data_IF_757282176442
#
_entry.id   IF_757282176442
#
_cell.length_a   1.000
_cell.length_b   1.000
_cell.length_c   1.000
_cell.angle_alpha   90.00
_cell.angle_beta   90.00
_cell.angle_gamma   90.00
#
_symmetry.space_group_name_H-M   'P 1'
#
loop_
_entity.id
_entity.type
_entity.pdbx_description
1 polymer ?
#
# COMPACT_ATOMS: atom_id res chain seq x y z
N UNK A 1 8.26 4.55 1.07
CA UNK A 1 8.42 2.94 -0.26
C UNK A 1 9.52 3.26 -1.07
N UNK A 2 9.90 1.58 -1.08
CA UNK A 2 10.56 1.85 -2.33
C UNK A 2 10.17 0.70 -3.34
N UNK A 3 10.52 1.40 -4.87
CA UNK A 3 9.93 0.52 -5.47
C UNK A 3 11.11 -0.22 -6.27
N UNK A 4 10.96 -1.53 -6.83
CA UNK A 4 12.35 -2.60 -7.00
C UNK A 4 11.80 -2.81 -8.30
N UNK A 5 11.09 -3.14 -8.84
CA UNK A 5 10.71 -3.12 -11.07
C UNK A 5 9.19 -2.68 -10.99
N UNK A 6 9.44 -2.27 -12.42
CA UNK A 6 8.22 -2.14 -13.32
C UNK A 6 8.52 -2.64 -14.54
N UNK A 7 7.55 -3.39 -14.99
CA UNK A 7 7.89 -3.71 -16.64
C UNK A 7 6.18 -3.86 -17.08
N UNK A 8 6.25 -3.74 -18.58
CA UNK A 8 5.14 -3.17 -19.12
C UNK A 8 5.16 -4.39 -20.41
N UNK A 9 4.21 -5.18 -20.66
CA UNK A 9 4.07 -6.25 -21.24
C UNK A 9 3.17 -5.77 -22.44
N UNK A 10 2.87 -6.92 -23.11
CA UNK A 10 1.21 -6.63 -24.14
C UNK A 10 1.16 -8.28 -23.94
N UNK A 11 -0.27 -8.74 -24.26
CA UNK A 11 -0.88 -9.63 -24.18
C UNK A 11 -2.58 -9.65 -24.43
N UNK A 12 -2.94 -10.58 -24.11
CA UNK A 12 -3.99 -11.09 -23.46
C UNK A 12 -5.14 -10.58 -22.05
N UNK A 13 -5.97 -10.39 -21.72
CA UNK A 13 -6.66 -10.68 -20.37
C UNK A 13 -6.99 -12.38 -20.51
N UNK A 14 -7.66 -12.69 -19.18
CA UNK A 14 -7.91 -14.16 -18.80
C UNK A 14 -9.26 -14.30 -20.22
N UNK A 15 -10.10 -13.04 -20.14
CA UNK A 15 -11.41 -13.13 -21.31
C UNK A 15 -10.48 -13.20 -22.99
N UNK A 16 -9.17 -12.96 -22.92
CA UNK A 16 -8.89 -12.31 -24.51
C UNK A 16 -8.76 -11.58 -25.12
N UNK A 17 -9.43 -10.37 -24.10
CA UNK A 17 -8.89 -8.65 -24.61
C UNK A 17 -7.54 -7.95 -24.60
N UNK A 18 -6.98 -8.17 -25.71
CA UNK A 18 -5.34 -7.78 -26.10
C UNK A 18 -5.53 -6.16 -24.68
N UNK A 19 -4.76 -6.06 -24.20
CA UNK A 19 -4.13 -5.49 -23.23
C UNK A 19 -2.60 -5.27 -22.85
N UNK A 20 -2.25 -3.93 -22.61
CA UNK A 20 -1.03 -4.06 -21.99
C UNK A 20 -1.08 -4.34 -20.47
N UNK A 21 -0.29 -5.07 -20.02
CA UNK A 21 -0.02 -5.84 -18.88
C UNK A 21 0.89 -4.96 -18.24
N UNK A 22 0.82 -4.64 -16.62
CA UNK A 22 1.91 -4.46 -16.02
C UNK A 22 2.14 -5.10 -14.80
N UNK A 23 3.61 -5.59 -14.44
CA UNK A 23 3.97 -6.10 -13.24
C UNK A 23 4.77 -5.30 -12.62
N UNK A 24 4.85 -5.20 -11.33
CA UNK A 24 5.46 -3.86 -10.49
C UNK A 24 5.24 -4.77 -9.13
N UNK A 25 7.02 -4.67 -8.13
CA UNK A 25 7.80 -5.13 -7.11
C UNK A 25 8.10 -3.51 -6.21
N UNK A 26 6.98 -3.36 -5.17
CA UNK A 26 7.50 -2.61 -4.12
C UNK A 26 7.50 -3.06 -2.69
N UNK A 27 8.26 -2.22 -2.00
CA UNK A 27 8.09 -2.29 -0.41
C UNK A 27 7.47 -1.27 0.19
N UNK A 28 6.81 -1.59 0.87
CA UNK A 28 6.33 -0.37 1.48
C UNK A 28 6.62 -0.28 2.91
N UNK A 29 7.38 0.77 3.61
CA UNK A 29 7.27 0.83 5.23
C UNK A 29 6.94 1.47 5.92
N UNK A 30 6.00 0.81 6.83
CA UNK A 30 4.75 1.46 7.46
C UNK A 30 5.23 1.56 9.32
N UNK A 31 5.72 2.41 10.15
CA UNK A 31 5.90 2.71 11.26
C UNK A 31 4.50 2.75 12.00
N UNK A 32 4.25 1.79 13.44
CA UNK A 32 3.00 1.96 13.98
C UNK A 32 3.44 2.56 15.39
N UNK A 33 3.07 3.57 16.25
CA UNK A 33 3.19 3.93 17.33
C UNK A 33 2.21 3.48 17.96
N UNK A 34 2.75 3.02 19.25
CA UNK A 34 1.40 2.86 20.36
C UNK A 34 1.83 3.65 21.57
N UNK A 35 0.79 4.86 21.57
CA UNK A 35 1.39 5.85 22.66
C UNK A 35 0.57 5.16 23.87
N UNK A 36 -0.27 3.92 23.95
CA UNK A 36 -0.68 3.11 25.37
C UNK A 36 -0.09 3.40 26.28
N UNK A 37 -0.02 3.87 27.52
CA UNK A 37 1.12 3.35 28.59
C UNK A 37 0.04 1.89 29.36
N UNK A 38 -0.86 1.70 29.24
CA UNK A 38 -1.49 0.52 30.20
C UNK A 38 -1.50 -0.79 29.34
N UNK A 39 -1.88 -0.72 27.91
CA UNK A 39 -1.93 -1.69 27.15
C UNK A 39 -1.29 -1.56 25.93
N UNK A 40 -1.11 -3.23 25.40
CA UNK A 40 -0.77 -3.66 23.96
C UNK A 40 -1.31 -3.56 23.04
N UNK A 41 -1.91 -3.40 21.78
CA UNK A 41 -2.93 -3.47 20.64
C UNK A 41 -2.46 -4.42 19.49
N UNK A 42 -3.28 -5.04 19.40
CA UNK A 42 -3.20 -6.25 18.01
C UNK A 42 -3.46 -5.25 16.84
N UNK A 43 -3.18 -5.22 15.78
CA UNK A 43 -2.58 -4.08 14.87
C UNK A 43 -2.61 -5.83 13.49
N UNK A 44 -3.82 -5.15 12.79
CA UNK A 44 -3.80 -5.77 11.30
C UNK A 44 -4.26 -4.61 10.18
N UNK A 45 -4.54 -5.17 9.02
CA UNK A 45 -4.94 -4.41 7.57
C UNK A 45 -5.61 -5.24 6.83
N UNK A 46 -6.40 -4.37 5.97
CA UNK A 46 -7.19 -5.08 4.88
C UNK A 46 -5.49 -5.43 4.12
N UNK A 47 -5.98 -5.67 2.61
CA UNK A 47 -4.78 -5.36 1.46
C UNK A 47 -4.59 -4.28 1.28
N UNK A 48 -3.16 -4.11 0.73
CA UNK A 48 -2.83 -2.66 1.21
C UNK A 48 -3.03 -2.89 -0.85
N UNK A 49 -3.71 -1.62 -1.29
CA UNK A 49 -3.79 -1.65 -2.64
C UNK A 49 -2.91 -0.43 -3.21
N UNK A 50 -1.96 -0.64 -4.08
CA UNK A 50 -1.55 0.47 -5.17
C UNK A 50 -2.50 0.65 -6.10
N UNK A 51 -2.99 1.76 -6.71
CA UNK A 51 -4.42 1.63 -7.80
C UNK A 51 -3.39 3.07 -8.45
N UNK A 52 -3.83 2.77 -9.83
CA UNK A 52 -3.41 3.70 -11.00
C UNK A 52 -4.85 4.25 -11.56
N UNK A 53 -5.01 5.04 -11.78
CA UNK A 53 -6.95 5.79 -11.51
C UNK A 53 -7.66 4.62 -10.53
N UNK A 54 -8.24 3.84 -11.52
CA UNK A 54 -9.75 2.97 -10.69
C UNK A 54 -9.25 1.26 -10.76
N UNK A 55 -7.55 1.17 -11.16
CA UNK A 55 -7.07 -0.03 -11.13
C UNK A 55 -6.46 -0.50 -10.21
N UNK A 56 -5.96 -1.37 -9.49
CA UNK A 56 -5.21 -2.18 -8.25
C UNK A 56 -4.31 -2.53 -9.02
N UNK A 57 -2.95 -2.04 -9.17
CA UNK A 57 -1.86 -2.67 -10.22
C UNK A 57 -1.15 -3.32 -8.82
N UNK A 58 -1.01 -3.13 -7.54
CA UNK A 58 -0.08 -4.19 -7.05
C UNK A 58 -1.14 -4.19 -5.51
N UNK A 59 -0.75 -5.24 -4.81
CA UNK A 59 -1.86 -5.90 -3.91
C UNK A 59 -0.51 -6.26 -2.71
N UNK A 60 -0.62 -6.06 -1.40
CA UNK A 60 0.26 -6.93 -0.27
C UNK A 60 -0.49 -6.28 1.00
N UNK A 61 -0.19 -7.47 2.12
CA UNK A 61 -0.75 -7.52 3.01
C UNK A 61 0.31 -7.38 4.50
N UNK A 62 -0.94 -6.26 5.25
CA UNK A 62 -0.20 -6.49 6.80
C UNK A 62 -0.12 -7.58 7.37
N UNK A 63 1.15 -8.05 7.88
CA UNK A 63 0.82 -9.38 8.85
C UNK A 63 0.34 -9.01 9.92
N UNK A 64 -0.62 -9.24 10.49
CA UNK A 64 -1.65 -9.13 12.32
C UNK A 64 0.32 -9.18 12.95
N UNK A 65 0.15 -8.32 14.07
CA UNK A 65 0.99 -8.49 14.83
C UNK A 65 0.21 -7.81 16.53
N UNK A 66 1.15 -8.35 17.10
CA UNK A 66 1.04 -7.77 18.77
C UNK A 66 1.85 -6.47 18.57
N UNK A 67 1.60 -5.29 19.22
CA UNK A 67 2.46 -4.15 19.92
C UNK A 67 2.29 -3.83 21.19
N UNK A 68 3.80 -4.23 21.65
CA UNK A 68 3.61 -3.48 23.04
C UNK A 68 3.08 -2.34 23.48
N UNK A 69 2.72 -2.23 24.45
CA UNK A 69 2.64 -0.51 25.79
C UNK A 69 3.53 0.49 25.04
N UNK A 70 3.75 2.06 24.98
CA UNK A 70 4.61 2.63 24.75
C UNK A 70 6.04 1.87 23.27
N UNK A 71 5.30 1.52 22.12
CA UNK A 71 6.20 1.21 21.79
C UNK A 71 5.85 1.70 19.95
N UNK A 72 7.40 2.01 19.68
CA UNK A 72 7.26 2.17 18.14
C UNK A 72 8.24 0.93 17.06
N UNK A 73 7.18 0.81 16.24
CA UNK A 73 7.53 -0.87 15.80
C UNK A 73 7.30 -0.13 13.92
N UNK A 74 8.46 -0.80 13.32
CA UNK A 74 8.26 -0.75 11.92
C UNK A 74 8.44 -1.95 10.99
N UNK A 75 7.48 -2.43 9.87
CA UNK A 75 6.92 -3.01 8.94
C UNK A 75 6.86 -2.46 8.36
N UNK A 76 7.76 -4.24 7.15
CA UNK A 76 7.84 -3.86 5.70
C UNK A 76 6.79 -4.88 4.91
N UNK A 77 6.38 -4.27 4.22
CA UNK A 77 5.04 -5.46 3.61
C UNK A 77 5.64 -4.98 1.80
N UNK A 78 5.74 -6.35 1.35
CA UNK A 78 5.61 -6.33 -0.30
C UNK A 78 4.59 -6.46 -0.62
N UNK A 79 4.61 -5.15 -1.68
CA UNK A 79 3.16 -4.95 -3.16
C UNK A 79 3.95 -5.57 -4.27
N UNK A 80 2.88 -6.45 -4.44
CA UNK A 80 2.75 -7.14 -5.92
C UNK A 80 2.25 -6.97 -7.09
N UNK A 81 2.22 -6.72 -7.89
CA UNK A 81 1.51 -6.95 -9.39
C UNK A 81 1.80 -7.78 -9.97
N UNK A 82 1.51 -8.81 -10.55
CA UNK A 82 1.50 -9.87 -11.38
C UNK A 82 0.82 -10.19 -13.53
N UNK A 83 1.26 -9.40 -14.28
CA UNK A 83 0.69 -9.05 -15.58
C UNK A 83 -0.37 -8.59 -15.19
N UNK A 84 -1.22 -7.69 -14.49
CA UNK A 84 -1.96 -7.14 -14.31
C UNK A 84 -2.39 -6.29 -15.41
N UNK A 85 -3.62 -6.51 -15.80
CA UNK A 85 -4.80 -5.98 -17.09
C UNK A 85 -4.49 -4.42 -17.05
N UNK A 86 -4.20 -3.54 -17.80
CA UNK A 86 -4.55 -1.78 -17.78
C UNK A 86 -5.50 -1.48 -18.49
N UNK A 87 -6.31 -2.35 -19.43
CA UNK A 87 -7.77 -1.63 -20.34
C UNK A 87 -7.54 -0.66 -20.74
N UNK A 88 -6.51 -0.08 -21.94
CA UNK A 88 -6.47 0.77 -22.56
C UNK A 88 -6.15 1.94 -21.28
N UNK A 89 -5.74 2.64 -20.50
CA UNK A 89 -4.64 3.01 -19.66
C UNK A 89 -3.33 2.29 -19.55
N UNK A 90 -2.92 2.07 -20.15
CA UNK A 90 -1.33 1.58 -20.64
C UNK A 90 -1.04 1.91 -21.31
N UNK A 91 -1.38 2.71 -22.27
CA UNK A 91 -0.42 3.47 -23.04
C UNK A 91 0.07 4.82 -22.22
N UNK A 92 -1.01 5.81 -22.19
CA UNK A 92 -0.92 6.64 -21.09
C UNK A 92 0.31 6.58 -19.50
N UNK A 93 -0.38 5.10 -19.03
CA UNK A 93 0.45 4.72 -18.09
C UNK A 93 2.52 4.32 -18.20
N UNK A 94 2.93 3.78 -19.73
CA UNK A 94 3.83 3.97 -19.87
C UNK A 94 4.46 5.02 -20.74
N UNK A 95 4.02 6.20 -21.21
CA UNK A 95 4.07 7.26 -21.73
C UNK A 95 4.87 8.03 -20.06
N UNK A 96 4.37 8.11 -19.05
CA UNK A 96 3.99 8.65 -17.67
C UNK A 96 5.47 8.02 -17.31
N UNK A 97 5.57 6.56 -17.44
CA UNK A 97 6.97 6.37 -16.90
C UNK A 97 8.25 7.28 -17.55
N UNK A 98 7.90 6.98 -18.92
CA UNK A 98 8.99 7.72 -19.52
C UNK A 98 9.17 9.39 -18.86
N UNK A 99 8.24 10.10 -18.57
CA UNK A 99 8.57 10.98 -17.87
C UNK A 99 8.70 10.99 -16.20
N UNK A 100 9.07 9.66 -15.73
CA UNK A 100 9.47 9.31 -14.52
C UNK A 100 8.43 9.85 -13.07
N UNK A 101 7.26 9.98 -13.79
CA UNK A 101 6.50 10.76 -12.74
C UNK A 101 4.73 9.75 -12.69
N UNK A 102 4.58 8.68 -12.65
CA UNK A 102 3.52 8.26 -12.17
C UNK A 102 2.44 8.43 -10.97
N UNK A 103 1.68 8.73 -11.08
CA UNK A 103 0.51 9.35 -10.14
C UNK A 103 0.06 7.70 -9.95
N UNK A 104 0.47 7.41 -8.69
CA UNK A 104 -0.75 6.06 -7.81
C UNK A 104 -1.36 6.86 -7.10
N UNK A 105 -2.38 5.92 -6.25
CA UNK A 105 -2.92 5.98 -4.89
C UNK A 105 -2.59 4.69 -4.18
N UNK A 106 -2.13 5.00 -3.11
CA UNK A 106 -2.16 3.90 -1.71
C UNK A 106 -3.42 3.93 -1.02
N UNK A 107 -3.94 2.75 -0.88
CA UNK A 107 -5.15 2.64 -0.09
C UNK A 107 -5.28 1.38 0.66
N UNK A 108 -5.45 1.79 1.89
CA UNK A 108 -5.84 0.72 3.13
C UNK A 108 -6.88 0.82 4.11
N UNK A 109 -7.33 0.29 4.78
CA UNK A 109 -7.79 -0.26 6.09
C UNK A 109 -6.77 -0.46 7.22
N UNK A 110 -6.49 0.49 8.48
CA UNK A 110 -5.55 -0.40 9.59
C UNK A 110 -6.91 -0.43 10.57
N UNK A 111 -6.32 -1.77 11.09
CA UNK A 111 -7.41 -1.75 11.94
C UNK A 111 -6.70 -2.26 13.55
N UNK A 112 -6.95 -1.38 14.22
CA UNK A 112 -6.43 -2.01 16.24
C UNK A 112 -7.25 -1.99 16.98
N UNK A 113 -6.75 -2.86 18.10
CA UNK A 113 -7.43 -3.92 19.03
C UNK A 113 -6.71 -3.79 20.13
N UNK A 114 -7.18 -2.96 21.42
CA UNK A 114 -6.41 -3.17 22.73
C UNK A 114 -7.43 -3.37 23.80
N UNK A 115 -7.31 -4.46 24.96
CA UNK A 115 -7.96 -4.02 25.84
C UNK A 115 -7.28 -3.37 27.02
N UNK A 116 -8.04 -2.28 27.28
CA UNK A 116 -7.52 -1.54 28.22
C UNK A 116 -7.79 -1.62 29.59
N UNK A 117 -8.92 -2.39 30.74
CA UNK A 117 -8.84 -3.54 31.21
C UNK A 117 -9.53 -4.39 31.39
N UNK A 118 -8.46 -5.25 31.46
CA UNK A 118 -8.31 -6.51 31.32
C UNK A 118 -9.10 -7.09 29.99
N UNK A 119 -10.32 -8.36 30.30
CA UNK A 119 -11.08 -8.44 29.30
C UNK A 119 -12.49 -7.75 29.12
N UNK A 120 -12.59 -6.52 30.31
CA UNK A 120 -13.58 -5.98 30.52
C UNK A 120 -13.77 -4.88 29.61
N UNK A 121 -13.06 -3.86 29.22
CA UNK A 121 -13.37 -2.78 28.42
C UNK A 121 -12.25 -2.73 27.11
N UNK A 122 -12.78 -3.32 25.75
CA UNK A 122 -12.05 -3.29 24.72
C UNK A 122 -11.93 -2.82 23.60
N UNK A 123 -10.99 -1.73 23.41
CA UNK A 123 -11.64 -0.71 22.38
C UNK A 123 -10.91 -1.52 21.27
N UNK A 124 -11.65 -0.93 19.87
CA UNK A 124 -11.17 -1.18 18.61
C UNK A 124 -11.21 -0.05 17.69
N UNK A 125 -10.41 0.49 16.81
CA UNK A 125 -10.07 1.48 15.96
C UNK A 125 -10.30 0.63 14.52
N UNK A 126 -10.60 1.72 13.60
CA UNK A 126 -10.59 1.43 11.76
C UNK A 126 -9.94 2.65 11.56
N UNK A 127 -9.12 2.98 10.75
CA UNK A 127 -8.67 3.53 9.90
C UNK A 127 -8.56 3.30 8.73
N UNK A 128 -9.03 3.91 7.50
CA UNK A 128 -9.05 4.05 6.10
C UNK A 128 -7.49 5.30 6.14
N UNK A 129 -6.92 4.53 5.37
CA UNK A 129 -5.75 5.37 4.72
C UNK A 129 -5.84 5.53 3.20
N UNK A 130 -5.75 6.68 2.47
CA UNK A 130 -5.73 6.78 1.21
C UNK A 130 -4.41 7.94 0.78
N UNK A 131 -3.22 7.32 0.10
CA UNK A 131 -2.23 8.52 0.00
C UNK A 131 -1.90 8.45 -1.17
N UNK A 132 -2.32 9.67 -1.93
CA UNK A 132 -1.41 10.27 -3.62
C UNK A 132 0.17 10.48 -3.26
N UNK A 133 0.77 9.30 -3.87
CA UNK A 133 2.20 9.62 -4.67
C UNK A 133 2.21 9.47 -5.98
N UNK A 134 3.95 9.70 -6.45
CA UNK A 134 4.38 9.91 -7.26
C UNK A 134 5.63 8.72 -7.79
N UNK A 135 5.21 7.96 -8.39
CA UNK A 135 6.54 7.03 -8.31
C UNK A 135 7.50 7.22 -9.97
N UNK A 136 8.55 6.80 -9.51
CA UNK A 136 9.54 6.95 -10.45
C UNK A 136 10.12 5.50 -10.31
N UNK A 137 10.05 4.61 -11.45
CA UNK A 137 10.61 3.46 -12.43
C UNK A 137 11.80 3.37 -11.84
N UNK A 138 12.53 4.72 -12.09
CA UNK A 138 13.74 4.38 -13.07
C UNK A 138 14.60 4.65 -11.22
N UNK A 139 13.94 5.50 -10.38
CA UNK A 139 14.58 5.44 -9.13
C UNK A 139 14.37 4.37 -7.92
N UNK A 140 15.33 3.77 -7.62
CA UNK A 140 15.21 2.78 -6.40
C UNK A 140 15.19 3.05 -5.06
N UNK A 141 15.31 4.91 -5.12
CA UNK A 141 15.76 5.14 -3.35
C UNK A 141 14.39 5.22 -2.58
N UNK A 142 14.87 5.08 -1.44
CA UNK A 142 13.41 5.13 -0.59
C UNK A 142 12.86 6.73 -0.57
N UNK A 143 11.47 6.58 -1.18
CA UNK A 143 10.68 7.80 -1.33
C UNK A 143 9.87 8.02 0.63
N UNK A 144 9.93 8.86 0.92
CA UNK A 144 8.77 9.25 2.06
C UNK A 144 7.70 9.24 1.54
N UNK A 145 6.66 9.20 2.11
CA UNK A 145 4.81 9.66 1.49
C UNK A 145 4.97 10.63 2.29
N UNK A 146 4.27 12.21 1.67
CA UNK A 146 4.08 13.24 2.67
C UNK A 146 2.77 12.92 3.60
N UNK A 147 2.59 13.36 4.55
CA UNK A 147 1.60 13.74 5.41
C UNK A 147 0.45 14.20 4.68
N UNK A 148 0.80 15.36 4.26
CA UNK A 148 -0.46 16.36 3.87
C UNK A 148 -1.07 15.67 2.19
N UNK A 149 -0.24 14.46 1.38
CA UNK A 149 -0.76 13.79 0.56
C UNK A 149 -1.76 12.51 1.30
N UNK A 150 -2.06 12.42 2.44
CA UNK A 150 -2.67 11.14 2.74
C UNK A 150 -4.20 11.73 3.87
N UNK A 151 -5.50 10.89 2.81
CA UNK A 151 -6.19 11.08 4.03
C UNK A 151 -6.68 9.86 5.15
N UNK A 152 -7.29 10.49 6.14
CA UNK A 152 -6.96 9.49 7.08
C UNK A 152 -9.33 9.27 7.52
N UNK A 153 -9.87 8.54 6.83
CA UNK A 153 -11.24 8.52 7.07
C UNK A 153 -11.77 7.49 8.19
#
# INVERSE_FOLDING_TARGET
>A
MTVHNVYFGEGSDTTGVPTKLLTINCSLRITVHNPATFFGIHVSSSPINLMYSQIAVASGQLKKYYQPRQSNRIKLVNLQGNKVPLYGAGATLEALDKNGNIPMMLVFEVHSRGNVVGKLVRSKHRKRVSCSLEIDSRNSKPMKIKADSCTYD
#
